data_IF_807845043170
#
_entry.id   IF_807845043170
#
_cell.length_a   1.000
_cell.length_b   1.000
_cell.length_c   1.000
_cell.angle_alpha   90.00
_cell.angle_beta   90.00
_cell.angle_gamma   90.00
#
_symmetry.space_group_name_H-M   'P 1'
#
loop_
_entity.id
_entity.type
_entity.pdbx_description
1 polymer ?
#
# COMPACT_ATOMS: atom_id res chain seq x y z
N UNK A 1 -20.99 25.77 20.83
CA UNK A 1 -20.13 25.08 21.59
C UNK A 1 -20.97 23.92 21.76
N UNK A 2 -20.91 22.47 20.93
CA UNK A 2 -21.78 21.50 21.19
C UNK A 2 -21.05 20.56 22.22
N UNK A 3 -21.18 20.50 23.72
CA UNK A 3 -20.19 19.66 24.91
C UNK A 3 -21.06 18.13 24.31
N UNK A 4 -19.80 17.15 23.56
CA UNK A 4 -19.88 15.74 24.26
C UNK A 4 -20.45 15.37 25.25
N UNK A 5 -21.20 14.08 25.84
CA UNK A 5 -21.70 13.51 26.89
C UNK A 5 -20.64 12.83 27.76
N UNK A 6 -20.21 12.87 28.69
CA UNK A 6 -19.20 11.76 28.83
C UNK A 6 -19.54 10.54 29.56
N UNK A 7 -18.97 9.48 28.87
CA UNK A 7 -19.96 7.76 29.40
C UNK A 7 -19.68 6.71 28.22
N UNK A 8 -19.15 6.95 27.15
CA UNK A 8 -18.59 5.76 26.51
C UNK A 8 -17.66 5.50 26.14
N UNK A 9 -16.84 4.13 26.73
CA UNK A 9 -16.15 3.43 26.91
C UNK A 9 -16.32 3.05 25.56
N UNK A 10 -15.28 3.46 24.49
CA UNK A 10 -14.97 2.87 23.21
C UNK A 10 -14.20 1.50 23.35
N UNK A 11 -14.21 0.42 23.21
CA UNK A 11 -13.50 -0.85 23.27
C UNK A 11 -13.06 -1.04 21.49
N UNK A 12 -11.82 -0.39 21.72
CA UNK A 12 -11.17 -1.08 20.07
C UNK A 12 -10.64 -2.25 19.95
N UNK A 13 -11.28 -3.18 19.37
CA UNK A 13 -10.02 -4.29 19.11
C UNK A 13 -9.81 -4.37 18.08
N UNK A 14 -7.80 -4.87 18.41
CA UNK A 14 -7.27 -5.11 17.22
C UNK A 14 -6.38 -6.60 17.30
N UNK A 15 -7.10 -7.26 15.69
CA UNK A 15 -6.60 -8.67 15.66
C UNK A 15 -7.99 -9.54 15.59
N UNK A 16 -9.08 -9.13 15.24
CA UNK A 16 -10.29 -9.87 15.58
C UNK A 16 -10.16 -10.88 14.36
N UNK A 17 -10.37 -12.58 14.88
CA UNK A 17 -9.82 -13.56 14.45
C UNK A 17 -11.31 -14.38 14.40
N UNK A 18 -11.66 -15.69 13.29
CA UNK A 18 -12.72 -16.29 14.55
C UNK A 18 -11.80 -17.77 15.21
N UNK A 19 -12.67 -18.48 15.79
CA UNK A 19 -11.95 -19.24 16.85
C UNK A 19 -10.87 -20.25 16.09
N UNK A 20 -9.45 -20.15 16.49
CA UNK A 20 -8.76 -20.75 15.74
C UNK A 20 -7.92 -19.48 14.81
N UNK A 21 -7.83 -18.47 14.59
CA UNK A 21 -7.02 -17.61 14.30
C UNK A 21 -7.20 -17.06 12.56
N UNK A 22 -7.79 -17.71 12.16
CA UNK A 22 -8.59 -17.87 10.97
C UNK A 22 -9.24 -16.36 10.81
N UNK A 23 -8.82 -15.43 9.64
CA UNK A 23 -9.30 -14.54 9.62
C UNK A 23 -10.94 -14.30 9.09
N UNK A 24 -11.29 -13.32 9.66
CA UNK A 24 -12.77 -13.14 9.63
C UNK A 24 -13.38 -12.78 8.01
N UNK A 25 -13.22 -13.83 7.33
CA UNK A 25 -14.12 -13.79 5.44
C UNK A 25 -15.51 -13.50 5.46
N UNK A 26 -16.06 -12.54 6.43
CA UNK A 26 -17.77 -12.69 6.82
C UNK A 26 -17.75 -12.01 5.05
N UNK A 27 -17.06 -11.12 4.52
CA UNK A 27 -17.45 -9.96 3.34
C UNK A 27 -17.30 -11.16 2.18
N UNK A 28 -16.73 -12.48 1.76
CA UNK A 28 -16.98 -13.06 0.54
C UNK A 28 -18.46 -14.22 0.90
N UNK A 29 -18.75 -14.01 1.94
CA UNK A 29 -20.49 -14.91 1.96
C UNK A 29 -21.50 -13.89 2.16
N UNK A 30 -21.03 -12.62 2.18
CA UNK A 30 -22.15 -11.86 2.16
C UNK A 30 -21.98 -11.35 0.71
N UNK A 31 -20.94 -11.22 -0.01
CA UNK A 31 -20.89 -10.53 -1.29
C UNK A 31 -21.68 -11.60 -2.43
N UNK A 32 -21.14 -13.53 -2.00
CA UNK A 32 -21.63 -14.31 -2.97
C UNK A 32 -23.21 -14.02 -3.00
N UNK A 33 -23.93 -13.82 -1.35
CA UNK A 33 -25.27 -13.98 -1.63
C UNK A 33 -25.59 -12.19 -2.36
N UNK A 34 -25.00 -11.50 -2.22
CA UNK A 34 -25.75 -10.41 -2.53
C UNK A 34 -25.20 -9.77 -4.26
N UNK A 35 -23.93 -10.33 -4.90
CA UNK A 35 -23.18 -9.60 -6.28
C UNK A 35 -23.50 -10.61 -7.14
N UNK A 36 -23.75 -9.95 -7.85
CA UNK A 36 -24.07 -10.76 -9.50
C UNK A 36 -22.81 -10.89 -10.54
N UNK A 37 -21.72 -11.73 -10.10
CA UNK A 37 -20.13 -11.93 -10.42
C UNK A 37 -20.44 -12.21 -11.97
N UNK A 38 -20.09 -11.90 -12.66
CA UNK A 38 -19.65 -11.70 -14.70
C UNK A 38 -18.39 -12.73 -14.46
N UNK A 39 -18.93 -14.12 -14.95
CA UNK A 39 -17.63 -15.02 -15.24
C UNK A 39 -17.45 -15.99 -13.76
N UNK A 40 -17.76 -15.46 -12.41
CA UNK A 40 -17.77 -16.42 -11.72
C UNK A 40 -17.32 -15.47 -10.43
N UNK A 41 -17.25 -15.84 -8.89
CA UNK A 41 -16.68 -15.03 -8.32
C UNK A 41 -15.61 -15.30 -8.15
N UNK A 42 -14.99 -16.09 -8.39
CA UNK A 42 -13.21 -16.38 -8.16
C UNK A 42 -12.41 -16.10 -9.56
N UNK A 43 -13.41 -15.55 -10.64
CA UNK A 43 -12.63 -15.20 -12.01
C UNK A 43 -11.85 -13.59 -11.50
N UNK A 44 -10.88 -14.18 -11.97
CA UNK A 44 -9.91 -12.85 -11.60
C UNK A 44 -9.84 -11.90 -13.52
N UNK A 45 -9.79 -10.82 -13.56
CA UNK A 45 -9.51 -10.04 -14.64
C UNK A 45 -7.88 -9.20 -14.29
N UNK A 46 -7.46 -9.13 -15.40
CA UNK A 46 -6.30 -8.13 -15.64
C UNK A 46 -6.36 -6.68 -15.88
N UNK A 47 -5.91 -5.74 -16.00
CA UNK A 47 -5.99 -4.48 -16.11
C UNK A 47 -5.24 -3.33 -15.84
N UNK A 48 -5.46 -2.08 -16.29
CA UNK A 48 -4.20 -0.88 -16.07
C UNK A 48 -5.17 -0.10 -15.42
N UNK A 49 -4.70 0.19 -13.98
CA UNK A 49 -5.47 1.52 -13.49
C UNK A 49 -5.12 2.61 -13.58
N UNK A 50 -6.55 3.23 -14.48
CA UNK A 50 -6.38 4.74 -15.08
C UNK A 50 -5.92 5.21 -13.72
N UNK A 51 -6.54 5.45 -12.48
CA UNK A 51 -6.33 6.09 -11.53
C UNK A 51 -7.33 5.76 -10.19
N UNK A 52 -7.29 6.09 -9.27
CA UNK A 52 -7.91 5.64 -7.93
C UNK A 52 -7.46 6.96 -6.63
N UNK A 53 -8.68 7.29 -6.70
CA UNK A 53 -8.61 8.69 -5.22
C UNK A 53 -8.89 7.93 -4.09
N UNK A 54 -8.34 7.89 -2.99
CA UNK A 54 -8.98 7.78 -1.60
C UNK A 54 -9.84 8.58 -1.33
N UNK A 55 -9.55 10.04 -1.44
CA UNK A 55 -9.92 11.06 -0.60
C UNK A 55 -11.29 11.14 -1.35
N UNK A 56 -11.71 10.35 -3.00
CA UNK A 56 -13.00 10.37 -3.84
C UNK A 56 -13.94 8.77 -3.38
N UNK A 57 -13.03 8.08 -3.02
CA UNK A 57 -13.41 7.13 -2.29
C UNK A 57 -13.66 6.20 -3.81
N UNK A 58 -13.62 6.57 -5.18
CA UNK A 58 -13.27 5.80 -6.24
C UNK A 58 -12.35 6.19 -7.14
N UNK A 59 -12.07 4.72 -8.23
CA UNK A 59 -11.09 5.20 -9.76
C UNK A 59 -11.77 4.32 -11.11
N UNK A 60 -10.66 4.47 -11.87
CA UNK A 60 -11.48 3.42 -12.69
C UNK A 60 -10.05 2.79 -13.24
N UNK A 61 -10.34 1.08 -13.50
CA UNK A 61 -9.28 0.60 -14.23
C UNK A 61 -9.53 -0.24 -15.58
N UNK A 62 -8.65 -0.14 -16.24
CA UNK A 62 -8.99 -0.46 -17.27
C UNK A 62 -8.86 -2.17 -18.22
N UNK A 63 -9.89 -2.84 -18.28
CA UNK A 63 -9.90 -4.78 -18.22
C UNK A 63 -8.71 -4.41 -19.57
N UNK A 64 -7.93 -5.34 -19.29
CA UNK A 64 -7.48 -5.92 -20.46
C UNK A 64 -8.01 -6.48 -21.40
N UNK A 65 -7.37 -6.94 -22.88
CA UNK A 65 -8.48 -7.42 -24.27
C UNK A 65 -8.11 -9.26 -24.09
N UNK A 66 -9.21 -9.34 -23.95
CA UNK A 66 -9.18 -11.41 -24.65
C UNK A 66 -9.84 -11.90 -23.57
N UNK A 67 -10.13 -11.21 -22.60
CA UNK A 67 -11.29 -11.98 -21.48
C UNK A 67 -12.75 -12.45 -21.98
N UNK A 68 -13.24 -13.60 -21.84
CA UNK A 68 -14.55 -13.59 -22.19
C UNK A 68 -14.87 -13.54 -20.75
N UNK A 69 -16.09 -12.77 -21.09
CA UNK A 69 -17.15 -12.12 -19.99
C UNK A 69 -18.63 -12.56 -20.04
N UNK A 70 -18.34 -14.16 -19.92
CA UNK A 70 -19.72 -14.70 -20.10
C UNK A 70 -21.09 -14.04 -21.13
N UNK A 71 -20.77 -13.52 -22.01
CA UNK A 71 -21.62 -13.23 -22.53
C UNK A 71 -21.94 -11.36 -22.49
N UNK A 72 -21.92 -11.08 -21.35
CA UNK A 72 -22.00 -9.98 -20.59
C UNK A 72 -21.33 -8.95 -21.71
N UNK A 73 -22.01 -7.51 -22.03
CA UNK A 73 -21.38 -6.65 -22.76
C UNK A 73 -20.44 -5.76 -21.54
N UNK A 74 -19.16 -6.23 -21.12
CA UNK A 74 -18.46 -5.59 -19.84
C UNK A 74 -17.88 -4.30 -21.04
N UNK A 75 -17.79 -3.06 -20.39
CA UNK A 75 -17.28 -1.64 -20.96
C UNK A 75 -15.75 -1.62 -20.22
N UNK A 76 -14.81 -1.28 -21.40
CA UNK A 76 -13.13 -1.49 -21.29
C UNK A 76 -12.90 -0.55 -19.85
N UNK A 77 -13.62 0.26 -20.03
CA UNK A 77 -13.61 1.18 -18.12
C UNK A 77 -14.20 0.80 -17.25
N UNK A 78 -13.61 0.32 -16.17
CA UNK A 78 -14.78 -0.55 -15.08
C UNK A 78 -14.59 0.42 -13.91
N UNK A 79 -15.37 1.32 -13.38
CA UNK A 79 -15.25 1.47 -11.53
C UNK A 79 -14.85 1.11 -10.87
N UNK A 80 -14.18 1.42 -10.26
CA UNK A 80 -13.71 0.75 -8.90
C UNK A 80 -14.07 1.76 -7.83
N UNK A 81 -14.64 0.95 -6.67
CA UNK A 81 -14.90 1.90 -5.26
C UNK A 81 -13.94 1.57 -4.30
N UNK A 82 -14.11 2.25 -3.36
CA UNK A 82 -12.72 2.15 -1.58
C UNK A 82 -12.99 1.28 -1.40
N UNK A 83 -14.24 -0.23 -1.43
CA UNK A 83 -14.25 -0.75 -0.84
C UNK A 83 -13.59 -1.92 -1.30
N UNK A 84 -14.27 -1.53 -2.39
CA UNK A 84 -13.46 -3.10 -3.91
C UNK A 84 -11.57 -2.94 -3.74
N UNK A 85 -11.02 -2.00 -3.13
CA UNK A 85 -9.70 -1.68 -3.07
C UNK A 85 -9.12 -2.55 -1.83
N UNK A 86 -8.36 -3.53 -2.12
CA UNK A 86 -7.54 -4.40 -0.76
C UNK A 86 -6.43 -3.51 -0.76
N UNK A 87 -6.64 -2.81 0.30
CA UNK A 87 -5.34 -1.91 0.88
C UNK A 87 -4.77 -2.91 2.29
N UNK A 88 -4.78 -3.77 1.98
CA UNK A 88 -4.58 -4.37 3.93
C UNK A 88 -4.35 -3.53 4.79
N UNK A 89 -5.80 -3.71 5.26
CA UNK A 89 -6.57 -2.70 5.46
C UNK A 89 -5.63 -1.20 6.52
N UNK A 90 -5.01 -0.59 5.74
CA UNK A 90 -4.72 0.40 5.68
C UNK A 90 -4.85 1.39 4.75
N UNK A 91 -5.43 2.52 4.86
CA UNK A 91 -5.69 3.68 3.82
C UNK A 91 -4.56 3.86 2.74
N UNK A 92 -5.12 4.03 1.88
CA UNK A 92 -3.86 4.55 0.61
C UNK A 92 -3.40 6.07 0.79
N UNK A 93 -2.09 6.49 0.94
CA UNK A 93 -1.87 8.02 1.16
C UNK A 93 -2.26 8.88 0.11
N UNK A 94 -2.35 8.30 -0.78
CA UNK A 94 -3.05 9.17 -2.59
C UNK A 94 -3.22 8.84 -3.25
N UNK A 95 -3.93 9.64 -4.45
CA UNK A 95 -4.14 8.72 -5.61
C UNK A 95 -3.14 8.15 -5.84
N UNK A 96 -3.08 7.12 -6.84
CA UNK A 96 -2.75 5.97 -7.69
C UNK A 96 -3.08 6.10 -8.77
N UNK A 97 -1.92 5.63 -9.74
CA UNK A 97 -2.12 5.92 -11.55
C UNK A 97 -1.34 4.63 -12.11
N UNK A 98 -1.55 4.40 -13.35
CA UNK A 98 -1.03 3.46 -14.05
C UNK A 98 -0.18 2.42 -13.40
N UNK A 99 -1.19 1.66 -12.76
CA UNK A 99 -0.33 0.31 -12.08
C UNK A 99 -1.44 -0.87 -12.54
N UNK A 100 -0.18 -2.56 -12.72
CA UNK A 100 -1.28 -3.32 -13.12
C UNK A 100 -2.01 -3.94 -12.02
N UNK A 101 -3.56 -4.13 -12.18
CA UNK A 101 -4.07 -4.78 -11.17
C UNK A 101 -4.90 -6.19 -11.79
N UNK A 102 -5.08 -7.13 -10.58
CA UNK A 102 -6.03 -7.84 -10.83
C UNK A 102 -7.72 -7.58 -10.51
N UNK A 103 -8.64 -7.82 -10.76
CA UNK A 103 -9.94 -7.44 -10.35
C UNK A 103 -11.16 -8.64 -10.11
N UNK A 104 -11.84 -9.01 -9.76
CA UNK A 104 -13.14 -9.33 -10.56
C UNK A 104 -14.48 -8.35 -10.88
N UNK A 105 -15.01 -8.66 -11.33
CA UNK A 105 -16.43 -7.87 -12.18
C UNK A 105 -17.87 -8.53 -11.39
N UNK A 106 -18.44 -7.37 -11.32
CA UNK A 106 -19.79 -7.65 -10.48
C UNK A 106 -21.14 -6.63 -11.09
N UNK A 107 -22.18 -6.75 -11.44
CA UNK A 107 -23.07 -6.55 -11.86
C UNK A 107 -24.21 -6.02 -11.02
N UNK A 108 -24.05 -4.75 -10.74
CA UNK A 108 -25.18 -3.92 -9.77
C UNK A 108 -26.51 -4.08 -10.06
N UNK A 109 -27.21 -4.06 -9.78
CA UNK A 109 -28.80 -3.87 -9.69
C UNK A 109 -29.64 -3.57 -10.84
N UNK A 110 -28.89 -2.57 -11.28
CA UNK A 110 -29.10 -0.83 -12.38
C UNK A 110 -28.39 -1.72 -13.66
N UNK A 111 -27.68 -2.86 -13.69
CA UNK A 111 -26.85 -3.06 -14.72
C UNK A 111 -25.27 -2.32 -14.81
N UNK A 112 -25.35 -1.58 -13.67
CA UNK A 112 -23.82 -1.24 -14.02
C UNK A 112 -22.60 -2.09 -13.60
N UNK A 113 -21.46 -2.40 -14.55
CA UNK A 113 -20.31 -2.89 -13.83
C UNK A 113 -19.63 -2.69 -12.90
N UNK A 114 -18.78 -2.98 -11.92
CA UNK A 114 -18.16 -2.34 -10.64
C UNK A 114 -16.76 -4.04 -10.85
N UNK A 115 -15.78 -3.09 -10.38
CA UNK A 115 -14.34 -3.69 -10.08
C UNK A 115 -14.89 -4.37 -8.83
N UNK A 116 -14.44 -5.85 -8.78
CA UNK A 116 -14.75 -6.07 -7.37
C UNK A 116 -13.30 -6.72 -6.27
N UNK A 117 -12.95 -6.47 -5.26
CA UNK A 117 -11.92 -7.24 -4.92
C UNK A 117 -10.46 -6.97 -5.50
N UNK A 118 -9.93 -5.21 -5.96
CA UNK A 118 -9.25 -4.96 -6.64
C UNK A 118 -7.74 -5.60 -5.91
N UNK A 119 -6.48 -5.69 -6.79
CA UNK A 119 -5.44 -6.76 -5.83
C UNK A 119 -4.56 -5.65 -7.14
N UNK A 120 -3.05 -5.66 -6.38
CA UNK A 120 -1.84 -6.33 -7.00
C UNK A 120 -1.98 -7.36 -7.86
N UNK A 121 -1.41 -7.71 -9.14
CA UNK A 121 -1.15 -8.92 -9.72
C UNK A 121 -0.81 -10.02 -8.59
N UNK A 122 -0.93 -11.61 -8.81
CA UNK A 122 -0.73 -12.12 -7.62
C UNK A 122 -1.65 -12.02 -6.04
N UNK A 123 -2.85 -11.95 -6.44
CA UNK A 123 -3.58 -11.29 -5.13
C UNK A 123 -2.98 -10.43 -4.39
N UNK A 124 -1.72 -9.85 -4.40
CA UNK A 124 -0.89 -8.94 -3.28
C UNK A 124 -1.89 -7.55 -3.17
N UNK A 125 -1.83 -7.22 -1.81
CA UNK A 125 -2.81 -5.85 -1.51
C UNK A 125 -1.80 -4.84 -1.88
N UNK A 126 -2.53 -3.87 -2.74
CA UNK A 126 -2.23 -2.54 -3.01
C UNK A 126 -1.88 -1.54 -1.77
N UNK A 127 -0.72 -1.66 -1.55
CA UNK A 127 0.00 -0.76 -0.20
C UNK A 127 1.22 -0.07 -0.51
N UNK A 128 1.39 1.34 -0.04
CA UNK A 128 2.57 1.75 -0.17
C UNK A 128 3.91 1.42 -0.76
N UNK A 129 4.07 0.16 -0.07
CA UNK A 129 5.28 -0.61 -0.34
C UNK A 129 5.47 -1.28 -1.13
N UNK A 130 4.15 -2.03 -1.67
CA UNK A 130 4.28 -3.19 -2.48
C UNK A 130 4.25 -2.09 -4.03
N UNK A 131 3.79 -0.92 -3.98
CA UNK A 131 3.23 -0.20 -5.41
C UNK A 131 5.46 0.83 -5.42
N UNK A 132 6.05 0.85 -4.26
CA UNK A 132 7.47 1.36 -4.51
C UNK A 132 8.10 0.26 -4.96
N UNK A 133 8.02 -0.75 -4.99
CA UNK A 133 9.04 -1.80 -5.55
C UNK A 133 10.20 -1.93 -4.40
N UNK A 134 9.98 -2.43 -3.33
CA UNK A 134 10.72 -1.86 -2.03
C UNK A 134 11.19 -3.28 -2.02
N UNK A 135 12.65 -3.47 -2.06
CA UNK A 135 13.54 -4.52 -1.50
C UNK A 135 14.57 -5.02 -0.63
N UNK A 136 14.27 -5.15 0.70
CA UNK A 136 15.18 -5.23 1.74
C UNK A 136 16.39 -5.43 1.33
N UNK A 137 17.55 -4.84 1.71
CA UNK A 137 19.00 -4.85 1.47
C UNK A 137 19.51 -5.78 2.75
N UNK A 138 19.75 -7.25 2.63
CA UNK A 138 19.83 -7.99 3.40
C UNK A 138 18.96 -8.17 4.56
N UNK A 139 19.74 -8.78 5.63
CA UNK A 139 19.36 -8.96 7.20
C UNK A 139 19.86 -8.38 8.01
N UNK A 140 20.64 -7.22 7.84
CA UNK A 140 21.53 -7.04 8.62
C UNK A 140 21.12 -5.63 9.33
N UNK A 141 20.82 -5.41 10.68
CA UNK A 141 20.60 -4.12 11.21
C UNK A 141 21.97 -3.28 11.14
N UNK A 142 21.34 -2.00 10.85
CA UNK A 142 22.38 -0.65 10.18
C UNK A 142 22.19 0.08 11.78
N UNK A 143 22.85 1.01 11.96
CA UNK A 143 23.02 2.25 13.16
C UNK A 143 23.82 3.64 12.03
N UNK A 144 22.92 4.63 12.96
CA UNK A 144 22.63 5.91 12.21
C UNK A 144 22.21 6.89 13.01
N UNK A 145 22.40 8.50 12.86
CA UNK A 145 21.53 9.20 13.23
C UNK A 145 20.77 9.76 12.47
N UNK A 146 19.75 10.49 13.71
CA UNK A 146 18.36 11.54 12.82
C UNK A 146 19.50 12.80 12.24
N UNK A 147 19.24 13.15 10.60
CA UNK A 147 19.95 14.15 10.64
C UNK A 147 18.68 15.22 10.33
N UNK A 148 17.46 14.64 9.83
CA UNK A 148 16.51 15.51 9.22
C UNK A 148 15.22 15.24 9.40
N UNK A 149 14.11 15.63 9.81
CA UNK A 149 12.76 15.21 10.25
C UNK A 149 11.97 16.07 9.78
N UNK A 150 11.33 15.73 8.52
CA UNK A 150 10.34 16.46 7.82
C UNK A 150 8.83 15.71 8.34
N UNK A 151 8.38 15.28 9.44
CA UNK A 151 7.14 14.59 9.65
C UNK A 151 6.01 14.99 9.20
N UNK A 152 5.85 16.50 8.89
CA UNK A 152 4.56 16.66 8.46
C UNK A 152 4.66 16.26 6.70
N UNK A 153 5.85 16.26 6.40
CA UNK A 153 5.83 15.25 4.73
C UNK A 153 5.85 14.18 5.18
N UNK A 154 5.83 13.35 6.18
CA UNK A 154 5.95 11.80 6.29
C UNK A 154 7.25 10.87 5.80
N UNK A 155 8.53 11.86 6.10
CA UNK A 155 10.07 11.55 5.60
C UNK A 155 11.12 12.36 6.61
N UNK A 156 11.90 11.50 6.51
CA UNK A 156 13.06 11.90 7.22
C UNK A 156 14.46 11.49 6.80
N UNK A 157 15.65 12.14 7.57
CA UNK A 157 17.18 11.29 6.79
C UNK A 157 17.67 11.18 8.05
N UNK A 158 18.54 9.96 7.53
CA UNK A 158 19.29 8.99 8.65
C UNK A 158 20.65 9.19 8.07
N UNK A 159 21.93 9.50 8.65
CA UNK A 159 23.36 9.54 8.45
C UNK A 159 23.63 8.28 9.08
N UNK A 160 24.16 7.23 7.89
CA UNK A 160 24.78 6.40 8.44
C UNK A 160 25.79 6.26 9.24
N UNK A 161 26.78 5.62 10.44
CA UNK A 161 27.66 5.38 10.89
C UNK A 161 29.06 5.30 10.21
N UNK A 162 30.27 6.17 10.17
CA UNK A 162 31.10 6.08 9.07
C UNK A 162 31.97 4.89 9.29
N UNK A 163 31.68 3.84 10.20
CA UNK A 163 31.97 2.52 10.09
C UNK A 163 31.42 1.67 9.40
N UNK A 164 30.28 1.77 8.67
CA UNK A 164 29.29 0.96 8.55
C UNK A 164 29.28 0.57 6.98
N UNK A 165 29.92 -1.00 6.54
CA UNK A 165 29.89 -1.39 5.42
C UNK A 165 28.85 -1.20 4.64
N UNK A 166 28.48 -0.78 3.99
CA UNK A 166 27.44 -0.65 3.04
C UNK A 166 27.55 -1.82 1.26
N UNK A 167 26.84 -2.71 0.85
CA UNK A 167 26.40 -3.62 -0.18
C UNK A 167 27.07 -2.55 -1.02
N UNK A 168 27.41 -3.08 -2.15
CA UNK A 168 28.03 -2.29 -3.65
C UNK A 168 27.05 -1.63 -4.24
N UNK A 169 26.04 -2.66 -4.78
CA UNK A 169 24.70 -2.62 -5.18
C UNK A 169 23.80 -1.36 -4.39
N UNK A 170 23.78 -1.22 -2.71
CA UNK A 170 22.97 -0.05 -2.35
C UNK A 170 24.35 1.37 -2.93
N UNK A 171 25.52 0.84 -2.63
CA UNK A 171 26.21 2.41 -2.40
C UNK A 171 26.04 2.79 -4.17
N UNK A 172 25.92 1.92 -5.57
CA UNK A 172 25.46 2.36 -6.54
C UNK A 172 23.84 3.09 -6.74
N UNK A 173 22.86 2.91 -5.67
CA UNK A 173 21.96 3.99 -5.74
C UNK A 173 21.94 4.99 -4.52
N UNK A 174 22.75 5.27 -4.27
CA UNK A 174 23.41 6.19 -2.89
C UNK A 174 23.40 7.80 -3.79
N UNK A 175 22.89 8.79 -3.44
CA UNK A 175 23.00 10.07 -4.08
C UNK A 175 24.56 10.74 -3.51
N UNK A 176 24.97 10.49 -4.71
CA UNK A 176 26.53 11.25 -4.90
C UNK A 176 26.92 12.56 -3.95
N UNK A 177 27.35 12.82 -2.71
CA UNK A 177 27.73 14.09 -2.42
C UNK A 177 28.11 14.90 -3.70
N UNK A 178 28.60 16.50 -3.08
CA UNK A 178 29.59 17.60 -4.11
C UNK A 178 30.33 16.89 -4.30
N UNK A 179 31.23 15.67 -3.89
CA UNK A 179 32.48 15.14 -4.44
C UNK A 179 32.76 13.78 -4.93
N UNK A 180 31.34 14.00 -5.42
CA UNK A 180 31.24 12.59 -6.13
C UNK A 180 31.04 11.45 -5.71
N UNK A 181 31.33 11.27 -4.40
CA UNK A 181 31.26 9.91 -3.43
C UNK A 181 30.12 9.54 -3.17
N UNK A 182 29.92 8.18 -2.89
CA UNK A 182 28.45 7.89 -2.27
C UNK A 182 28.42 8.61 -0.78
N UNK A 183 27.12 9.37 -0.71
CA UNK A 183 26.47 9.93 0.34
C UNK A 183 26.23 9.10 1.38
N UNK A 184 26.18 9.40 3.09
CA UNK A 184 26.22 8.76 3.63
C UNK A 184 24.90 8.91 4.35
N UNK A 185 23.67 9.44 4.04
CA UNK A 185 22.35 9.91 3.91
C UNK A 185 21.34 8.78 3.75
N UNK A 186 20.98 8.26 4.10
CA UNK A 186 19.38 7.37 3.54
C UNK A 186 18.03 8.21 3.83
N UNK A 187 17.09 7.72 3.40
CA UNK A 187 15.99 8.43 3.56
C UNK A 187 14.65 7.44 4.81
N UNK A 188 14.08 7.54 5.36
CA UNK A 188 13.14 7.34 6.04
C UNK A 188 12.14 7.68 6.21
N UNK A 189 10.99 6.95 6.10
CA UNK A 189 9.31 7.29 6.09
C UNK A 189 8.55 6.95 7.79
N UNK A 190 7.97 7.84 8.13
CA UNK A 190 7.45 8.20 9.45
C UNK A 190 6.39 6.88 9.91
N UNK A 191 5.92 5.93 8.34
CA UNK A 191 5.23 4.65 9.01
C UNK A 191 6.32 3.34 8.90
N UNK A 192 7.54 3.08 8.66
CA UNK A 192 8.81 2.44 8.96
C UNK A 192 9.18 2.77 10.25
N UNK A 193 8.29 3.88 10.83
CA UNK A 193 9.03 3.88 12.20
C UNK A 193 8.17 3.23 13.81
N UNK A 194 8.90 2.08 14.08
CA UNK A 194 8.26 1.41 15.29
C UNK A 194 7.76 2.28 16.11
N UNK A 195 6.20 1.92 16.12
CA UNK A 195 5.51 2.31 17.11
C UNK A 195 4.94 3.62 16.78
N UNK A 196 5.45 4.09 15.45
CA UNK A 196 4.99 5.53 15.19
C UNK A 196 5.65 6.71 15.78
N UNK A 197 6.44 6.01 16.37
CA UNK A 197 7.53 7.20 17.25
C UNK A 197 7.98 8.36 16.87
N UNK A 198 8.27 9.43 17.28
CA UNK A 198 8.39 10.75 16.84
C UNK A 198 10.13 10.80 17.04
N UNK A 199 11.11 10.87 16.19
CA UNK A 199 12.31 10.72 16.00
C UNK A 199 13.15 12.22 15.62
N UNK A 200 14.00 12.52 16.81
CA UNK A 200 14.28 13.66 16.75
C UNK A 200 15.43 13.84 16.35
N UNK A 201 16.01 15.08 15.82
CA UNK A 201 17.28 15.13 15.62
C UNK A 201 18.24 15.55 16.02
N UNK A 202 19.47 14.22 15.54
CA UNK A 202 20.50 14.32 16.42
C UNK A 202 20.25 12.45 17.44
N UNK A 203 19.21 11.89 17.33
CA UNK A 203 18.55 10.84 17.80
C UNK A 203 19.35 9.71 16.94
N UNK A 204 20.23 8.70 17.98
CA UNK A 204 20.80 7.76 17.24
C UNK A 204 19.53 6.60 16.90
N UNK A 205 19.73 5.85 16.35
CA UNK A 205 18.58 4.82 15.32
C UNK A 205 19.03 3.09 15.14
N UNK A 206 18.55 2.46 15.15
CA UNK A 206 18.61 1.47 14.57
C UNK A 206 17.77 1.10 13.43
N UNK A 207 18.00 0.36 11.97
CA UNK A 207 17.00 0.31 10.91
C UNK A 207 17.72 -1.41 9.91
N UNK A 208 16.54 -1.30 8.79
CA UNK A 208 16.93 -2.05 7.95
C UNK A 208 17.05 -0.95 7.16
N UNK A 209 17.85 -1.83 6.07
CA UNK A 209 18.19 -1.03 4.65
C UNK A 209 16.93 -1.42 3.59
N UNK A 210 16.70 -0.83 2.75
CA UNK A 210 15.51 -1.06 1.41
C UNK A 210 16.27 -0.29 0.48
N UNK A 211 15.74 -0.65 -0.90
CA UNK A 211 16.17 -0.05 -2.03
C UNK A 211 14.36 0.49 -2.75
N UNK A 212 14.19 1.18 -3.36
CA UNK A 212 12.88 1.38 -3.56
C UNK A 212 13.19 2.46 -5.50
N UNK A 213 12.14 2.63 -5.64
CA UNK A 213 11.80 3.60 -7.03
C UNK A 213 12.72 5.25 -6.67
N UNK A 214 12.65 5.53 -5.37
CA UNK A 214 13.20 6.90 -5.09
C UNK A 214 14.45 6.42 -4.10
N UNK A 215 15.13 5.51 -4.01
CA UNK A 215 16.88 5.32 -3.61
C UNK A 215 16.83 4.57 -2.48
N UNK A 216 17.19 4.59 -1.38
CA UNK A 216 17.78 4.33 -0.45
C UNK A 216 16.97 4.17 0.95
N UNK A 217 16.14 3.56 1.33
CA UNK A 217 15.59 4.02 2.73
C UNK A 217 15.69 2.96 3.69
#
# INVERSE_FOLDING_TARGET
SKRWAPGKIFVRAKNVTQPGGKPIAIQDKVDAEKKIFVGGQNLRYTGKLQWYCPFRAFGYVDMDEGFDTAGEKVPKNIRVEKAEVNSGGKDLPGKIKAIQVEFGIWKTQKGEFRAYNMTLPGLEPITVTALEHRSIVGSEEFKGTVKENWWQQGYGKVELASDTAVPDDVKAKMKKDKEGKPGNLVYYRTVDVRDNQWLKKGQAVRFQLYTDDKGIG
#
